data_IF_394811485447
#
_entry.id   IF_394811485447
#
_cell.length_a   1.000
_cell.length_b   1.000
_cell.length_c   1.000
_cell.angle_alpha   90.00
_cell.angle_beta   90.00
_cell.angle_gamma   90.00
#
_symmetry.space_group_name_H-M   'P 1'
#
loop_
_entity.id
_entity.type
_entity.pdbx_description
1 polymer ?
#
# COMPACT_ATOMS: atom_id res chain seq x y z
N UNK A 1 -5.44 33.53 7.68
CA UNK A 1 -5.00 31.95 8.32
C UNK A 1 -5.48 30.77 7.21
N UNK A 2 -4.55 29.94 7.09
CA UNK A 2 -5.11 29.16 6.69
C UNK A 2 -5.60 28.01 7.37
N UNK A 3 -6.57 27.47 6.84
CA UNK A 3 -7.13 26.48 8.06
C UNK A 3 -6.43 24.93 7.14
N UNK A 4 -5.84 24.80 7.84
CA UNK A 4 -5.59 23.14 7.90
C UNK A 4 -6.84 21.83 8.15
N UNK A 5 -6.96 21.62 7.53
CA UNK A 5 -8.42 19.89 8.17
C UNK A 5 -7.57 19.37 7.86
N UNK A 6 -7.43 18.19 9.26
CA UNK A 6 -7.05 17.34 9.47
C UNK A 6 -8.24 16.46 8.77
N UNK A 7 -7.22 15.12 7.71
CA UNK A 7 -7.56 14.48 7.05
C UNK A 7 -8.20 13.29 7.62
N UNK A 8 -9.68 13.22 7.09
CA UNK A 8 -10.50 12.05 7.54
C UNK A 8 -9.84 10.53 7.04
N UNK A 9 -9.70 9.97 8.09
CA UNK A 9 -8.70 8.77 7.71
C UNK A 9 -10.13 7.61 7.83
N UNK A 10 -10.32 6.96 6.11
CA UNK A 10 -11.59 6.20 5.41
C UNK A 10 -11.50 4.50 6.11
N UNK A 11 -9.97 3.94 6.48
CA UNK A 11 -9.96 2.93 6.70
C UNK A 11 -8.08 2.67 7.26
N UNK A 12 -8.50 2.01 8.67
CA UNK A 12 -7.48 1.12 8.83
C UNK A 12 -7.42 -0.50 8.51
N UNK A 13 -5.93 -1.20 8.37
CA UNK A 13 -5.58 -2.12 8.37
C UNK A 13 -4.41 -2.51 9.08
N UNK A 14 -4.69 -3.52 9.84
CA UNK A 14 -3.75 -4.56 10.75
C UNK A 14 -3.07 -5.71 9.32
N UNK A 15 -1.86 -5.23 9.44
CA UNK A 15 -1.23 -6.31 8.22
C UNK A 15 0.34 -7.18 9.43
N UNK A 16 -0.14 -8.42 8.93
CA UNK A 16 0.41 -9.14 9.58
C UNK A 16 1.36 -10.24 9.04
N UNK A 17 2.91 -10.74 9.70
CA UNK A 17 3.67 -11.23 8.70
C UNK A 17 3.01 -13.00 8.29
N UNK A 18 3.10 -13.50 7.00
CA UNK A 18 2.26 -14.64 6.76
C UNK A 18 4.02 -15.60 7.33
N UNK A 19 3.53 -16.23 8.15
CA UNK A 19 4.42 -17.45 8.29
C UNK A 19 5.38 -18.35 7.40
N UNK A 20 4.30 -18.56 6.60
CA UNK A 20 4.68 -19.41 5.33
C UNK A 20 5.14 -18.27 3.97
N UNK A 21 5.15 -17.42 4.19
CA UNK A 21 6.46 -16.43 3.36
C UNK A 21 7.41 -16.92 3.02
N UNK A 22 8.07 -16.90 1.63
CA UNK A 22 9.24 -17.59 1.08
C UNK A 22 10.13 -16.51 0.84
N UNK A 23 10.98 -16.04 -0.44
CA UNK A 23 12.12 -15.09 -0.60
C UNK A 23 11.30 -13.49 0.04
N UNK A 24 10.45 -13.56 -0.52
CA UNK A 24 9.86 -12.49 -0.72
C UNK A 24 8.71 -12.14 0.66
N UNK A 25 9.14 -11.02 1.62
CA UNK A 25 8.23 -10.91 2.72
C UNK A 25 6.88 -10.28 2.55
N UNK A 26 5.87 -11.22 2.84
CA UNK A 26 4.84 -11.33 2.97
C UNK A 26 3.64 -10.72 3.80
N UNK A 27 2.79 -10.04 3.93
CA UNK A 27 2.07 -9.22 5.06
C UNK A 27 0.35 -9.79 4.43
N UNK A 28 -0.26 -10.12 5.45
CA UNK A 28 -1.50 -10.26 5.49
C UNK A 28 -2.67 -9.16 6.34
N UNK A 29 -3.39 -8.67 5.63
CA UNK A 29 -4.40 -7.97 6.51
C UNK A 29 -5.45 -9.08 7.42
N UNK A 30 -5.37 -8.66 8.65
CA UNK A 30 -5.94 -9.66 9.85
C UNK A 30 -7.06 -8.96 10.36
N UNK A 31 -7.08 -7.77 10.41
CA UNK A 31 -7.84 -6.76 10.86
C UNK A 31 -8.31 -5.28 10.26
N UNK A 32 -9.32 -5.08 9.84
CA UNK A 32 -9.76 -3.71 9.76
C UNK A 32 -10.50 -3.01 9.92
N UNK A 33 -10.73 -1.68 10.29
CA UNK A 33 -11.87 -0.81 10.36
C UNK A 33 -12.30 0.52 9.47
N UNK A 34 -13.21 0.72 9.30
CA UNK A 34 -13.94 1.40 8.16
C UNK A 34 -14.13 1.61 6.79
N UNK A 35 -14.24 2.08 6.00
CA UNK A 35 -14.68 1.48 4.24
C UNK A 35 -13.77 2.70 3.63
N UNK A 36 -12.92 1.39 2.42
CA UNK A 36 -12.74 2.00 1.61
C UNK A 36 -12.40 1.10 0.44
N UNK A 37 -14.02 0.97 -0.49
CA UNK A 37 -13.70 0.20 -1.37
C UNK A 37 -12.64 -0.67 -2.32
N UNK A 38 -11.63 0.13 -2.94
CA UNK A 38 -10.72 0.01 -3.60
C UNK A 38 -9.72 -0.92 -3.08
N UNK A 39 -9.65 -1.16 -1.28
CA UNK A 39 -9.20 -2.28 -1.21
C UNK A 39 -9.65 -3.74 -1.25
N UNK A 40 -11.37 -3.77 -2.19
CA UNK A 40 -12.11 -5.18 -2.76
C UNK A 40 -11.12 -5.41 -3.60
N UNK A 41 -11.10 -4.43 -4.37
CA UNK A 41 -9.82 -5.06 -5.96
C UNK A 41 -9.12 -5.86 -6.07
N UNK A 42 -8.11 -5.03 -5.01
CA UNK A 42 -6.91 -5.41 -4.25
C UNK A 42 -6.47 -7.30 -3.52
N UNK A 43 -8.18 -7.65 -3.49
CA UNK A 43 -8.55 -8.87 -2.51
C UNK A 43 -8.19 -10.12 -3.52
N UNK A 44 -7.89 -11.22 -2.68
CA UNK A 44 -7.69 -12.18 -3.03
C UNK A 44 -8.09 -12.85 -3.32
N UNK A 45 -7.70 -14.10 -4.00
CA UNK A 45 -9.32 -15.12 -4.47
C UNK A 45 -9.25 -16.16 -3.06
N UNK A 46 -8.35 -16.28 -2.17
CA UNK A 46 -9.00 -16.44 -0.72
C UNK A 46 -9.46 -15.54 0.49
N UNK A 47 -10.05 -14.75 -0.66
CA UNK A 47 -10.76 -13.48 0.25
C UNK A 47 -10.11 -12.58 1.15
N UNK A 48 -8.49 -12.69 1.16
CA UNK A 48 -7.43 -11.79 1.88
C UNK A 48 -6.79 -10.79 0.86
N UNK A 49 -6.60 -9.69 1.57
CA UNK A 49 -5.55 -8.69 0.92
C UNK A 49 -4.42 -9.16 1.55
N UNK A 50 -3.51 -9.35 0.63
CA UNK A 50 -1.94 -9.17 0.99
C UNK A 50 -1.08 -8.32 0.34
N UNK A 51 0.13 -7.89 0.93
CA UNK A 51 0.60 -7.00 0.42
C UNK A 51 2.61 -7.95 0.70
N UNK A 52 3.22 -7.77 -0.57
CA UNK A 52 4.83 -8.02 -0.65
C UNK A 52 5.68 -7.04 0.04
N UNK A 53 6.57 -6.96 1.12
CA UNK A 53 7.42 -5.88 1.23
C UNK A 53 8.97 -5.83 0.15
N UNK A 54 9.01 -4.95 -0.63
CA UNK A 54 9.86 -4.70 -2.04
C UNK A 54 10.78 -3.62 -1.76
N UNK A 55 11.86 -4.18 -2.25
CA UNK A 55 12.89 -2.88 -2.80
C UNK A 55 12.09 -1.98 -3.51
N UNK A 56 12.33 -0.66 -3.50
CA UNK A 56 12.14 0.65 -4.76
C UNK A 56 12.40 -0.48 -5.55
N UNK A 57 11.39 0.97 -6.73
CA UNK A 57 11.50 0.43 -8.12
C UNK A 57 12.60 1.08 -9.06
N UNK A 58 12.61 2.48 -8.46
CA UNK A 58 13.81 3.80 -9.61
C UNK A 58 14.29 3.80 -8.02
N UNK A 59 15.56 5.16 -8.26
CA UNK A 59 16.18 5.58 -7.49
C UNK A 59 15.72 7.06 -7.42
N UNK A 60 15.78 7.76 -6.07
CA UNK A 60 15.65 9.40 -6.26
C UNK A 60 15.23 9.65 -4.75
N UNK A 61 15.47 11.21 -4.74
CA UNK A 61 16.04 11.70 -3.07
C UNK A 61 14.68 11.56 -2.28
N UNK A 62 13.17 11.40 -2.95
CA UNK A 62 11.76 11.33 -2.05
C UNK A 62 11.31 9.98 -2.31
N UNK A 63 12.36 8.74 -3.41
CA UNK A 63 11.40 7.74 -3.06
C UNK A 63 11.62 6.94 -1.76
N UNK A 64 11.16 6.29 -1.01
CA UNK A 64 11.12 5.44 0.15
C UNK A 64 11.83 4.00 -0.32
N UNK A 65 12.59 3.96 0.27
CA UNK A 65 13.33 2.37 0.06
C UNK A 65 12.74 1.10 0.27
N UNK A 66 11.71 1.12 0.42
CA UNK A 66 10.58 0.01 0.17
C UNK A 66 9.19 0.15 -0.07
N UNK A 67 8.62 -0.56 -0.44
CA UNK A 67 7.05 -0.26 -1.13
C UNK A 67 6.00 -1.55 -0.34
N UNK A 68 4.94 -1.70 -0.30
CA UNK A 68 4.14 -2.82 0.10
C UNK A 68 3.35 -3.08 -1.52
N UNK A 69 3.94 -3.56 -2.43
CA UNK A 69 3.01 -4.49 -3.62
C UNK A 69 1.63 -5.95 -3.20
N UNK A 70 0.79 -4.90 -3.04
CA UNK A 70 -0.63 -5.62 -3.09
C UNK A 70 -1.10 -6.32 -5.08
N UNK A 71 -1.89 -6.66 -5.03
CA UNK A 71 -2.54 -7.67 -6.44
C UNK A 71 -2.16 -6.42 -7.13
N UNK A 72 -2.26 -7.38 -8.57
CA UNK A 72 -1.70 -6.68 -9.89
C UNK A 72 -1.36 -5.74 -10.02
N UNK A 73 0.19 -5.83 -9.05
CA UNK A 73 1.34 -4.60 -8.94
C UNK A 73 0.90 -3.34 -8.82
N UNK A 74 -0.13 -3.29 -8.10
CA UNK A 74 -0.15 -2.35 -7.53
C UNK A 74 0.45 -1.82 -5.97
N UNK A 75 1.22 -0.34 -5.98
CA UNK A 75 2.19 -0.08 -5.37
C UNK A 75 1.91 0.87 -3.97
N UNK A 76 1.82 0.07 -2.61
CA UNK A 76 2.28 1.48 -1.95
C UNK A 76 2.91 1.97 -1.14
N UNK A 77 3.43 3.33 -1.67
CA UNK A 77 4.63 4.23 -1.16
C UNK A 77 4.60 4.81 -0.19
N UNK A 78 3.91 4.88 0.88
CA UNK A 78 3.69 5.20 2.56
C UNK A 78 4.65 4.70 3.11
N UNK A 79 5.95 4.24 2.99
CA UNK A 79 6.94 3.47 3.95
C UNK A 79 7.89 3.86 3.89
N UNK A 80 8.06 5.99 3.80
CA UNK A 80 8.88 6.82 3.74
C UNK A 80 9.27 6.48 5.98
N UNK A 81 11.00 6.35 5.98
CA UNK A 81 11.22 6.35 7.30
C UNK A 81 10.80 4.81 7.60
N UNK A 82 10.82 4.18 7.09
CA UNK A 82 10.22 2.61 7.65
C UNK A 82 11.98 1.73 8.13
N UNK A 83 12.85 2.36 7.37
CA UNK A 83 14.04 1.80 8.30
C UNK A 83 14.82 3.05 8.88
N UNK A 84 15.54 3.36 9.54
CA UNK A 84 16.61 4.46 10.01
C UNK A 84 17.78 3.87 10.58
N UNK A 85 18.69 4.32 9.81
CA UNK A 85 20.45 3.86 9.91
C UNK A 85 20.61 1.96 10.01
N UNK A 86 19.51 1.52 9.30
CA UNK A 86 19.50 -0.22 8.89
C UNK A 86 18.18 -0.68 10.11
N UNK A 87 17.86 -0.24 10.63
CA UNK A 87 17.03 -0.36 11.90
C UNK A 87 15.49 -0.34 11.61
N UNK A 88 14.47 -1.33 11.98
CA UNK A 88 13.20 -0.66 11.75
C UNK A 88 12.27 0.66 12.86
N UNK A 89 12.21 1.59 12.29
CA UNK A 89 11.49 2.19 13.15
C UNK A 89 10.63 2.58 13.76
N UNK A 90 9.53 1.27 13.65
CA UNK A 90 8.49 1.06 14.35
C UNK A 90 6.77 2.18 13.45
N UNK A 91 7.18 2.71 12.88
CA UNK A 91 6.58 3.82 12.30
C UNK A 91 6.78 4.15 10.57
N UNK A 92 5.98 4.22 10.06
CA UNK A 92 6.36 5.06 8.75
C UNK A 92 5.12 5.31 8.19
N UNK A 93 4.80 6.54 6.85
CA UNK A 93 4.08 7.36 6.32
C UNK A 93 4.31 7.76 5.00
N UNK A 94 3.47 7.90 4.11
CA UNK A 94 3.48 8.75 3.00
C UNK A 94 2.61 9.54 2.73
N UNK A 95 2.69 10.77 2.15
CA UNK A 95 1.68 11.54 1.29
C UNK A 95 1.03 11.30 0.02
N UNK A 96 -0.33 10.94 -0.16
CA UNK A 96 -0.63 10.93 -1.41
C UNK A 96 -0.15 11.88 -2.64
N UNK A 97 0.71 11.20 -3.85
CA UNK A 97 1.35 12.71 -4.35
C UNK A 97 0.12 13.10 -4.72
N UNK A 98 0.10 14.26 -5.37
CA UNK A 98 -1.13 15.09 -5.70
C UNK A 98 -1.66 14.87 -7.25
N UNK A 99 -0.40 14.47 -8.07
CA UNK A 99 -0.91 13.62 -9.86
C UNK A 99 -1.57 12.18 -9.13
N UNK A 100 -2.49 12.28 -10.09
CA UNK A 100 -3.59 10.54 -10.38
C UNK A 100 -2.73 9.82 -10.47
N UNK A 101 -2.88 9.04 -9.42
CA UNK A 101 -2.22 7.56 -9.12
C UNK A 101 -2.25 6.38 -10.29
N UNK A 102 -3.56 6.76 -11.29
CA UNK A 102 -3.61 5.54 -12.12
C UNK A 102 -3.67 5.77 -14.06
N UNK A 103 -2.37 6.48 -14.06
CA UNK A 103 -2.17 6.88 -15.16
C UNK A 103 -1.36 6.10 -16.29
N UNK A 104 -1.42 4.56 -16.13
CA UNK A 104 -1.47 3.80 -16.84
C UNK A 104 -2.45 2.84 -17.69
N UNK A 105 -3.88 2.49 -17.37
CA UNK A 105 -4.53 1.84 -18.12
C UNK A 105 -5.72 1.94 -17.67
N UNK A 106 -6.39 2.60 -18.35
CA UNK A 106 -8.39 2.05 -18.22
C UNK A 106 -7.90 0.76 -19.47
N UNK A 107 -7.72 -0.06 -17.91
CA UNK A 107 -8.21 -1.46 -18.30
C UNK A 107 -9.13 -2.00 -17.24
N UNK A 108 -10.44 -2.13 -18.18
CA UNK A 108 -11.04 -3.15 -18.75
C UNK A 108 -12.78 -2.72 -19.00
N UNK A 109 -12.57 -2.51 -20.00
CA UNK A 109 -14.22 -1.81 -20.77
C UNK A 109 -14.45 -3.62 -20.95
N UNK A 110 -14.80 -4.25 -20.35
CA UNK A 110 -15.22 -6.02 -21.10
C UNK A 110 -16.68 -5.59 -20.50
N UNK A 111 -17.80 -5.32 -21.44
CA UNK A 111 -18.80 -5.37 -21.46
C UNK A 111 -19.66 -6.60 -20.41
N UNK A 112 -20.71 -6.22 -20.16
CA UNK A 112 -21.73 -6.48 -20.84
C UNK A 112 -23.28 -6.24 -19.98
N UNK A 113 -24.27 -5.54 -20.63
CA UNK A 113 -25.37 -5.34 -20.47
C UNK A 113 -26.44 -4.43 -21.44
#
# INVERSE_FOLDING_TARGET
MNNYAMPNILYYARLEFDTTSKKTPKYVVTAQAGYYPPMEAITGRNGKVSMYLMEKLKDGANVPSMRLQAKDSLNFTGLKDYFVDGKLSGFAYGYPLTDETYSAKKRLTRSLS
#
